data_IF_552180475773
#
_entry.id   IF_552180475773
#
_cell.length_a   1.000
_cell.length_b   1.000
_cell.length_c   1.000
_cell.angle_alpha   90.00
_cell.angle_beta   90.00
_cell.angle_gamma   90.00
#
_symmetry.space_group_name_H-M   'P 1'
#
loop_
_entity.id
_entity.type
_entity.pdbx_description
1 polymer ?
#
# COMPACT_ATOMS: atom_id res chain seq x y z
N UNK A 1 14.66 -1.41 14.89
CA UNK A 1 14.12 -1.81 13.41
C UNK A 1 13.40 -3.30 13.65
N UNK A 2 12.83 -3.22 13.23
CA UNK A 2 11.38 -4.67 12.58
C UNK A 2 11.77 -5.63 11.72
N UNK A 3 13.15 -5.65 11.23
CA UNK A 3 13.57 -6.44 10.36
C UNK A 3 14.26 -5.73 9.41
N UNK A 4 15.26 -6.42 8.49
CA UNK A 4 16.17 -6.03 7.21
C UNK A 4 15.21 -5.71 6.55
N UNK A 5 15.49 -4.09 6.00
CA UNK A 5 14.65 -3.57 5.24
C UNK A 5 15.82 -2.75 3.78
N UNK A 6 16.09 -4.03 3.27
CA UNK A 6 17.08 -3.31 1.76
C UNK A 6 16.39 -2.72 1.11
N UNK A 7 16.87 -1.83 -0.18
CA UNK A 7 16.39 -0.29 -0.63
C UNK A 7 17.01 -1.20 -2.36
N UNK A 8 17.70 -2.47 -2.25
CA UNK A 8 17.66 -3.20 -3.53
C UNK A 8 17.66 -2.70 -4.76
N UNK A 9 16.34 -3.41 -4.39
CA UNK A 9 15.11 -2.92 -5.84
C UNK A 9 14.38 -1.18 -6.30
N UNK A 10 14.62 -0.20 -5.12
CA UNK A 10 14.88 0.83 -5.56
C UNK A 10 15.69 1.15 -6.33
N UNK A 11 17.00 0.81 -5.89
CA UNK A 11 18.72 1.30 -6.03
C UNK A 11 18.67 0.75 -8.25
N UNK A 12 18.55 -0.78 -7.84
CA UNK A 12 18.16 -1.44 -9.31
C UNK A 12 17.63 -1.15 -10.12
N UNK A 13 16.46 0.10 -9.70
CA UNK A 13 15.12 0.20 -10.53
C UNK A 13 15.82 1.25 -11.44
N UNK A 14 16.87 2.09 -10.41
CA UNK A 14 17.15 3.94 -10.72
C UNK A 14 18.63 3.45 -11.69
N UNK A 15 18.87 2.13 -11.70
CA UNK A 15 20.18 2.34 -12.71
C UNK A 15 19.03 1.61 -13.96
N UNK A 16 18.40 0.48 -13.80
CA UNK A 16 17.66 0.04 -15.15
C UNK A 16 17.23 1.45 -16.05
N UNK A 17 16.70 2.23 -15.38
CA UNK A 17 16.51 3.88 -15.98
C UNK A 17 17.55 4.90 -15.91
N UNK A 18 18.34 4.19 -16.52
CA UNK A 18 19.99 5.28 -16.62
C UNK A 18 20.54 5.63 -15.50
N UNK A 19 20.26 5.39 -13.88
CA UNK A 19 20.57 6.89 -13.13
C UNK A 19 22.01 5.79 -12.74
N UNK A 20 22.69 6.68 -12.52
CA UNK A 20 24.49 6.07 -12.08
C UNK A 20 24.09 6.29 -10.64
N UNK A 21 24.37 5.10 -9.71
CA UNK A 21 24.12 4.83 -8.13
C UNK A 21 25.31 4.44 -7.06
N UNK A 22 25.35 5.00 -6.35
CA UNK A 22 27.04 4.81 -5.53
C UNK A 22 26.47 5.22 -4.34
N UNK A 23 27.14 4.53 -3.18
CA UNK A 23 27.41 4.90 -2.11
C UNK A 23 28.49 5.45 -1.34
N UNK A 24 28.39 6.52 -1.11
CA UNK A 24 29.43 7.48 -0.46
C UNK A 24 28.74 7.76 0.53
N UNK A 25 30.20 6.84 1.60
CA UNK A 25 30.19 7.49 3.18
C UNK A 25 29.00 7.34 3.94
N UNK A 26 28.13 6.15 3.60
CA UNK A 26 26.84 5.66 4.00
C UNK A 26 25.73 6.21 3.31
N UNK A 27 26.00 7.49 2.47
CA UNK A 27 24.87 8.03 1.81
C UNK A 27 24.48 7.27 -0.11
N UNK A 28 23.29 7.12 0.00
CA UNK A 28 22.96 6.68 -1.08
C UNK A 28 22.82 7.69 -2.09
N UNK A 29 23.96 8.32 -3.16
CA UNK A 29 24.23 9.30 -4.41
C UNK A 29 23.66 8.72 -5.64
N UNK A 30 22.28 9.30 -6.04
CA UNK A 30 21.94 8.72 -7.48
C UNK A 30 22.12 10.22 -8.17
N UNK A 31 22.41 9.40 -9.89
CA UNK A 31 23.04 10.80 -10.44
C UNK A 31 21.65 10.46 -11.94
N UNK A 32 21.14 11.37 -12.47
CA UNK A 32 20.80 10.53 -13.62
C UNK A 32 21.88 11.18 -14.57
N UNK A 33 21.21 10.06 -15.79
CA UNK A 33 22.25 10.31 -17.17
C UNK A 33 22.57 11.61 -17.46
N UNK A 34 23.63 11.67 -18.46
CA UNK A 34 24.31 12.97 -19.00
C UNK A 34 23.35 14.12 -19.42
N UNK A 35 22.22 12.90 -20.47
CA UNK A 35 21.44 13.72 -21.21
C UNK A 35 20.35 14.25 -20.18
N UNK A 36 20.10 14.47 -18.94
CA UNK A 36 19.64 14.40 -17.86
C UNK A 36 18.18 14.05 -17.74
N UNK A 37 17.99 12.96 -18.18
CA UNK A 37 16.59 12.46 -18.57
C UNK A 37 16.84 10.83 -17.86
N UNK A 38 16.07 10.54 -17.18
CA UNK A 38 15.16 9.02 -17.05
C UNK A 38 15.28 8.59 -18.13
N UNK A 39 14.99 6.97 -18.26
CA UNK A 39 14.50 6.31 -19.58
C UNK A 39 13.85 5.55 -18.97
N UNK A 40 12.46 5.21 -19.32
CA UNK A 40 11.79 4.32 -19.39
C UNK A 40 12.34 3.10 -19.51
N UNK A 41 11.90 1.95 -18.68
CA UNK A 41 12.42 0.45 -18.59
C UNK A 41 11.27 -0.28 -17.89
N UNK A 42 11.57 -2.37 -18.28
CA UNK A 42 10.82 -3.35 -18.03
C UNK A 42 11.82 -3.25 -16.61
N UNK A 43 10.87 -3.28 -16.11
CA UNK A 43 10.79 -3.82 -14.05
C UNK A 43 10.67 -4.78 -13.90
N UNK A 44 11.23 -5.84 -13.18
CA UNK A 44 10.36 -7.40 -12.37
C UNK A 44 11.04 -7.11 -11.59
N UNK A 45 10.40 -6.82 -10.46
CA UNK A 45 10.12 -7.26 -9.42
C UNK A 45 10.43 -8.57 -8.76
N UNK A 46 11.56 -8.86 -7.68
CA UNK A 46 11.82 -10.18 -7.44
C UNK A 46 10.89 -10.47 -5.94
N UNK A 47 10.63 -9.39 -5.09
CA UNK A 47 9.81 -9.67 -4.29
C UNK A 47 8.54 -8.22 -4.75
N UNK A 48 8.01 -8.45 -3.73
CA UNK A 48 7.02 -7.12 -3.89
C UNK A 48 7.38 -6.18 -2.97
N UNK A 49 7.39 -4.52 -2.88
CA UNK A 49 7.64 -3.59 -2.51
C UNK A 49 7.00 -2.52 -2.40
N UNK A 50 6.45 -2.13 -1.68
CA UNK A 50 5.15 -1.23 -1.73
C UNK A 50 5.96 0.62 -1.77
N UNK A 51 6.77 0.83 -1.14
CA UNK A 51 7.99 1.86 -1.69
C UNK A 51 8.85 1.79 -2.62
N UNK A 52 8.93 0.45 -3.01
CA UNK A 52 9.79 0.02 -4.13
C UNK A 52 8.60 0.54 -5.60
N UNK A 53 7.66 -0.08 -5.64
CA UNK A 53 6.56 0.92 -6.28
C UNK A 53 6.21 1.82 -6.55
N UNK A 54 6.34 2.55 -5.34
CA UNK A 54 6.04 4.06 -5.43
C UNK A 54 7.27 4.65 -5.96
N UNK A 55 8.13 4.89 -5.33
CA UNK A 55 9.59 5.08 -6.16
C UNK A 55 9.86 5.35 -7.31
N UNK A 56 9.68 4.10 -8.12
CA UNK A 56 10.05 3.93 -9.79
C UNK A 56 8.83 4.61 -10.68
N UNK A 57 7.32 4.22 -9.66
CA UNK A 57 6.25 4.75 -10.55
C UNK A 57 6.40 6.02 -10.55
N UNK A 58 7.01 7.22 -9.53
CA UNK A 58 7.06 8.58 -9.78
C UNK A 58 8.11 9.21 -10.40
N UNK A 59 9.63 8.04 -10.57
CA UNK A 59 10.11 8.51 -11.16
C UNK A 59 10.09 8.03 -12.60
N UNK A 60 9.34 6.77 -12.87
CA UNK A 60 8.62 7.27 -14.34
C UNK A 60 8.31 8.10 -14.82
N UNK A 61 7.07 8.46 -13.82
CA UNK A 61 6.48 9.99 -14.87
C UNK A 61 7.03 10.75 -15.54
N UNK A 62 8.22 11.23 -15.39
CA UNK A 62 8.98 12.26 -16.08
C UNK A 62 10.25 11.52 -16.71
N UNK A 63 10.63 10.22 -16.90
CA UNK A 63 10.91 9.53 -17.26
C UNK A 63 11.05 9.47 -18.97
N UNK A 64 12.04 9.48 -19.76
CA UNK A 64 11.50 9.38 -21.30
C UNK A 64 11.09 7.89 -21.71
N UNK A 65 9.88 7.86 -22.26
CA UNK A 65 8.93 6.60 -23.04
C UNK A 65 8.24 5.77 -21.74
N UNK A 66 8.56 4.60 -22.24
CA UNK A 66 7.58 3.55 -21.42
C UNK A 66 8.03 3.04 -20.33
N UNK A 67 7.78 3.15 -19.54
CA UNK A 67 8.05 1.93 -18.12
C UNK A 67 7.10 0.79 -17.46
N UNK A 68 7.55 -0.12 -17.28
CA UNK A 68 6.46 -1.28 -16.69
C UNK A 68 6.62 -1.77 -16.05
N UNK A 69 6.15 -1.93 -14.93
CA UNK A 69 6.47 -2.32 -13.44
C UNK A 69 5.80 -3.71 -13.50
N UNK A 70 6.41 -5.18 -13.46
CA UNK A 70 5.75 -6.17 -13.23
C UNK A 70 5.81 -6.88 -11.41
N UNK A 71 5.26 -7.33 -11.18
CA UNK A 71 5.42 -8.14 -9.64
C UNK A 71 5.09 -6.75 -8.92
N UNK A 72 4.37 -5.73 -9.18
CA UNK A 72 3.97 -4.21 -8.46
C UNK A 72 3.28 -4.65 -7.15
N UNK A 73 3.30 -3.85 -6.40
CA UNK A 73 2.52 -3.34 -5.04
C UNK A 73 1.51 -2.87 -5.22
N UNK A 74 0.23 -3.50 -4.85
CA UNK A 74 -1.22 -3.53 -5.09
C UNK A 74 -2.02 -2.81 -4.04
N UNK A 75 -0.99 -2.44 -3.05
CA UNK A 75 -2.21 -1.68 -1.72
C UNK A 75 -2.65 -0.90 -2.39
N UNK A 76 -3.62 -0.41 -1.80
CA UNK A 76 -4.40 1.13 -1.89
C UNK A 76 -3.94 2.37 -2.27
N UNK A 77 -3.06 2.54 -1.24
CA UNK A 77 -1.88 3.36 -0.97
C UNK A 77 -1.25 3.98 -2.39
N UNK A 78 -0.92 2.56 -3.08
CA UNK A 78 -0.31 2.54 -4.31
C UNK A 78 -1.21 3.32 -5.43
N UNK A 79 -2.07 2.86 -5.46
CA UNK A 79 -3.56 3.15 -6.22
C UNK A 79 -3.29 4.66 -5.76
N UNK A 80 -3.61 5.17 -5.06
CA UNK A 80 -3.95 6.51 -4.60
C UNK A 80 -2.64 7.40 -4.82
N UNK A 81 -1.49 7.08 -4.94
CA UNK A 81 -0.86 7.67 -5.47
C UNK A 81 -0.59 7.55 -6.92
N UNK A 82 -0.97 6.59 -7.40
CA UNK A 82 -1.24 6.95 -8.88
C UNK A 82 -2.88 7.89 -9.65
N UNK A 83 -3.84 7.58 -9.05
CA UNK A 83 -4.55 8.89 -8.49
C UNK A 83 -4.08 10.33 -8.63
N UNK A 84 -3.20 10.63 -8.06
CA UNK A 84 -2.65 11.81 -7.44
C UNK A 84 -1.55 11.81 -8.99
N UNK A 85 -0.70 11.38 -8.97
CA UNK A 85 -0.14 11.41 -10.54
C UNK A 85 -0.49 11.76 -11.48
N UNK A 86 -1.64 10.97 -11.69
CA UNK A 86 -2.70 11.24 -13.15
C UNK A 86 -3.69 12.67 -12.89
N UNK A 87 -3.65 13.13 -11.78
CA UNK A 87 -5.06 14.56 -11.86
C UNK A 87 -3.70 15.28 -11.96
N UNK A 88 -2.11 15.47 -11.42
CA UNK A 88 -1.33 16.31 -11.95
C UNK A 88 -0.64 15.73 -13.58
N UNK A 89 -1.29 14.98 -14.11
CA UNK A 89 -0.71 14.85 -15.64
C UNK A 89 -0.09 13.73 -16.44
N UNK A 90 0.24 12.60 -15.23
CA UNK A 90 0.87 12.01 -15.95
C UNK A 90 0.00 10.60 -16.47
N UNK A 91 0.79 9.45 -16.94
CA UNK A 91 0.13 8.51 -17.84
C UNK A 91 0.19 7.34 -16.82
N UNK A 92 -0.50 7.19 -15.67
CA UNK A 92 -0.40 5.92 -14.51
C UNK A 92 -1.31 4.87 -15.03
N UNK A 93 -0.81 3.85 -15.30
CA UNK A 93 -2.12 2.44 -15.69
C UNK A 93 -1.94 1.43 -15.23
N UNK A 94 -2.80 1.02 -14.23
CA UNK A 94 -2.79 -0.58 -14.11
C UNK A 94 -2.54 -0.69 -12.42
N UNK A 95 -2.55 0.55 -12.09
CA UNK A 95 -1.92 0.70 -10.27
C UNK A 95 -3.15 -0.13 -9.63
N UNK A 96 -2.75 -0.85 -8.57
CA UNK A 96 -3.86 -1.91 -7.63
C UNK A 96 -3.60 -3.13 -8.21
N UNK A 97 -3.09 -3.63 -9.64
CA UNK A 97 -2.87 -4.68 -10.46
C UNK A 97 -1.54 -5.00 -10.20
N UNK A 98 -0.65 -6.10 -10.33
CA UNK A 98 0.72 -6.77 -10.40
C UNK A 98 1.68 -6.24 -11.78
N UNK A 99 0.77 -5.45 -12.53
CA UNK A 99 1.58 -4.62 -13.87
C UNK A 99 0.96 -3.59 -13.90
N UNK A 100 1.84 -2.21 -13.83
CA UNK A 100 2.01 -1.10 -13.80
C UNK A 100 2.39 -1.00 -14.89
N UNK A 101 1.72 -0.07 -16.01
CA UNK A 101 2.77 1.19 -16.90
C UNK A 101 2.44 2.22 -16.68
N UNK A 102 3.63 2.99 -17.08
CA UNK A 102 3.80 4.41 -17.07
C UNK A 102 4.27 4.79 -18.28
N UNK A 103 3.50 5.93 -18.79
CA UNK A 103 3.76 6.57 -20.35
C UNK A 103 4.67 7.80 -19.34
N UNK A 104 5.76 8.26 -19.88
CA UNK A 104 6.20 9.75 -19.12
C UNK A 104 6.12 10.90 -19.80
N UNK A 105 5.77 11.84 -19.00
CA UNK A 105 5.78 13.02 -19.76
C UNK A 105 6.83 14.03 -19.89
N UNK A 106 6.27 15.11 -19.97
CA UNK A 106 7.82 16.27 -20.02
C UNK A 106 7.59 17.09 -18.25
N UNK A 107 6.24 17.15 -18.09
CA UNK A 107 5.93 17.60 -16.79
C UNK A 107 4.68 17.11 -15.98
N UNK A 108 4.83 17.35 -14.66
CA UNK A 108 3.76 17.44 -14.12
C UNK A 108 3.19 18.73 -13.32
N UNK A 109 1.70 19.17 -13.23
CA UNK A 109 1.31 20.39 -12.45
C UNK A 109 1.05 20.40 -11.35
N UNK A 110 0.38 21.17 -10.48
CA UNK A 110 -0.16 20.88 -9.48
C UNK A 110 -1.85 20.05 -9.34
N UNK A 111 -1.97 19.78 -8.25
CA UNK A 111 -3.02 18.95 -7.98
C UNK A 111 -4.09 19.56 -6.56
N UNK A 112 -5.30 19.44 -6.58
CA UNK A 112 -6.17 19.20 -5.55
C UNK A 112 -6.13 17.46 -5.27
N UNK A 113 -6.17 17.04 -4.24
CA UNK A 113 -6.09 15.57 -3.60
C UNK A 113 -6.66 15.04 -2.56
N UNK A 114 -7.47 14.32 -2.26
CA UNK A 114 -8.26 14.05 -0.65
C UNK A 114 -7.80 12.58 -0.68
N UNK A 115 -6.47 12.47 0.29
CA UNK A 115 -6.22 11.02 0.30
C UNK A 115 -7.17 10.36 0.85
N UNK A 116 -7.18 8.88 0.71
CA UNK A 116 -7.69 7.92 0.99
C UNK A 116 -7.73 7.63 2.35
N UNK A 117 -8.99 7.17 3.05
CA UNK A 117 -8.92 6.87 4.81
C UNK A 117 -8.28 5.56 4.70
N UNK A 118 -7.15 5.62 6.33
CA UNK A 118 -7.12 4.95 6.91
C UNK A 118 -7.39 3.30 6.93
N UNK A 119 -7.09 2.20 6.11
CA UNK A 119 -7.29 1.27 6.21
C UNK A 119 -6.72 0.55 7.57
N UNK A 120 -5.65 1.06 8.37
CA UNK A 120 -4.83 -0.06 9.13
C UNK A 120 -5.42 0.52 10.63
N UNK A 121 -6.05 1.95 10.14
CA UNK A 121 -6.32 2.94 11.46
C UNK A 121 -8.49 2.37 11.60
N UNK A 122 -8.71 2.03 10.61
CA UNK A 122 -10.60 1.33 10.90
C UNK A 122 -10.19 0.15 10.87
N UNK A 123 -8.86 -0.70 10.59
CA UNK A 123 -9.27 -2.19 11.23
C UNK A 123 -8.53 -2.27 13.00
N UNK A 124 -7.76 -1.03 12.79
CA UNK A 124 -7.45 -1.17 15.04
C UNK A 124 -8.60 -0.67 15.44
N UNK A 125 -9.56 0.29 15.20
CA UNK A 125 -10.79 0.86 15.71
C UNK A 125 -11.81 -0.73 16.06
N UNK A 126 -11.99 -1.89 14.71
CA UNK A 126 -12.77 -2.46 14.52
C UNK A 126 -11.66 -3.43 15.96
N UNK A 127 -11.00 -3.59 16.34
CA UNK A 127 -10.22 -4.60 16.80
C UNK A 127 -10.50 -4.22 18.42
N UNK A 128 -10.15 -2.80 18.58
CA UNK A 128 -10.58 -2.03 20.34
C UNK A 128 -12.15 -2.54 20.04
N UNK A 129 -13.31 -2.40 19.70
CA UNK A 129 -14.37 -2.39 19.47
C UNK A 129 -14.54 -3.77 20.26
N UNK A 130 -13.86 -4.75 19.54
CA UNK A 130 -14.03 -5.99 20.09
C UNK A 130 -13.32 -6.49 20.88
N UNK A 131 -12.55 -5.97 21.52
CA UNK A 131 -11.34 -6.28 22.66
C UNK A 131 -11.96 -5.65 23.60
N UNK A 132 -12.72 -5.02 23.53
CA UNK A 132 -13.74 -4.12 24.89
C UNK A 132 -15.13 -4.31 25.29
N UNK A 133 -15.03 -5.40 24.19
CA UNK A 133 -16.83 -5.44 23.92
C UNK A 133 -17.81 -4.23 23.64
N UNK A 134 -17.54 -3.15 23.59
CA UNK A 134 -17.85 -2.21 23.09
C UNK A 134 -18.59 -2.15 21.54
N UNK A 135 -19.70 -1.22 21.26
CA UNK A 135 -20.37 -0.89 19.77
C UNK A 135 -19.67 0.39 19.28
N UNK A 136 -18.91 0.51 18.35
CA UNK A 136 -18.39 1.90 17.85
C UNK A 136 -19.10 1.47 15.91
N UNK A 137 -19.27 3.06 16.43
CA UNK A 137 -19.64 3.22 14.85
C UNK A 137 -18.30 3.84 14.16
N UNK A 138 -17.89 3.46 12.85
CA UNK A 138 -16.68 3.94 12.56
C UNK A 138 -17.04 4.65 11.32
N UNK A 139 -16.75 6.07 11.21
CA UNK A 139 -17.12 7.04 9.93
C UNK A 139 -16.12 7.36 8.85
N UNK A 140 -16.06 7.47 8.09
CA UNK A 140 -14.97 7.86 6.84
C UNK A 140 -13.93 6.99 6.51
N UNK A 141 -14.20 5.69 6.74
CA UNK A 141 -13.88 4.32 6.38
C UNK A 141 -13.55 4.45 4.58
N UNK A 142 -12.76 2.83 4.60
CA UNK A 142 -13.04 2.65 3.16
C UNK A 142 -13.30 1.20 3.14
N UNK A 143 -14.45 0.13 3.56
CA UNK A 143 -14.40 -1.14 3.48
C UNK A 143 -13.95 -1.87 2.82
N UNK A 144 -13.52 -1.30 1.41
CA UNK A 144 -13.12 -2.05 0.63
C UNK A 144 -11.37 -2.10 0.82
N UNK A 145 -11.00 -1.28 0.92
CA UNK A 145 -9.81 -1.74 1.56
C UNK A 145 -9.05 -2.60 2.29
N UNK A 146 -9.84 -2.95 3.03
CA UNK A 146 -10.27 -3.71 4.35
C UNK A 146 -10.87 -4.90 4.17
N UNK A 147 -11.06 -5.72 3.14
CA UNK A 147 -11.36 -6.69 2.86
C UNK A 147 -11.77 -7.90 3.66
N UNK A 148 -9.70 -8.22 3.81
CA UNK A 148 -9.40 -9.13 4.48
C UNK A 148 -9.03 -8.97 5.62
N UNK A 149 -9.09 -7.96 6.37
CA UNK A 149 -9.25 -7.56 7.86
C UNK A 149 -10.85 -7.43 8.18
N UNK A 150 -11.55 -7.28 7.45
CA UNK A 150 -13.10 -7.42 7.86
C UNK A 150 -13.89 -8.92 8.00
N UNK A 151 -13.23 -10.07 6.64
CA UNK A 151 -13.13 -11.27 6.77
C UNK A 151 -12.47 -11.72 7.79
N UNK A 152 -11.37 -11.24 8.22
CA UNK A 152 -10.57 -12.19 9.05
C UNK A 152 -10.98 -12.55 10.48
N UNK A 153 -11.73 -10.62 10.93
CA UNK A 153 -12.34 -10.53 11.93
C UNK A 153 -13.95 -10.56 12.29
N UNK A 154 -14.32 -11.15 11.25
CA UNK A 154 -15.72 -11.96 11.00
C UNK A 154 -15.78 -13.27 10.86
N UNK A 155 -14.23 -13.78 11.07
CA UNK A 155 -14.33 -15.32 11.26
C UNK A 155 -14.19 -15.71 13.07
N UNK A 156 -13.32 -14.56 13.19
CA UNK A 156 -13.16 -14.54 14.66
C UNK A 156 -14.01 -14.22 15.63
N UNK A 157 -15.48 -13.61 15.60
CA UNK A 157 -16.72 -13.70 16.62
C UNK A 157 -16.86 -12.17 15.82
N UNK A 158 -16.19 -10.96 15.49
CA UNK A 158 -16.41 -9.84 15.58
C UNK A 158 -17.98 -9.31 14.65
N UNK A 159 -19.05 -8.58 14.66
CA UNK A 159 -19.92 -8.70 13.91
C UNK A 159 -19.93 -7.17 13.41
N UNK A 160 -19.51 -7.22 12.45
CA UNK A 160 -18.95 -6.06 11.09
C UNK A 160 -19.98 -5.60 10.61
N UNK A 161 -21.14 -4.17 10.84
CA UNK A 161 -22.41 -4.41 9.78
C UNK A 161 -21.56 -2.73 8.50
N UNK A 162 -22.08 -3.23 7.45
CA UNK A 162 -21.48 -2.18 6.37
C UNK A 162 -22.41 -1.43 6.38
N UNK A 163 -22.79 -0.34 7.08
CA UNK A 163 -24.28 0.58 7.34
C UNK A 163 -24.27 1.47 5.75
N UNK A 164 -23.17 1.52 4.81
CA UNK A 164 -23.12 2.15 3.70
C UNK A 164 -21.48 2.32 3.33
N UNK A 165 -21.20 3.12 2.08
CA UNK A 165 -19.99 2.38 1.40
C UNK A 165 -18.73 3.19 2.30
N UNK A 166 -19.18 3.89 3.17
CA UNK A 166 -17.49 4.80 4.14
C UNK A 166 -18.32 4.74 5.51
N UNK A 167 -19.08 3.73 6.23
CA UNK A 167 -19.20 3.26 7.72
C UNK A 167 -19.67 1.72 8.14
N UNK A 168 -18.99 2.36 8.88
CA UNK A 168 -18.97 0.47 9.84
C UNK A 168 -19.85 0.69 11.15
N UNK A 169 -20.76 -0.40 11.48
CA UNK A 169 -21.10 0.03 12.68
C UNK A 169 -20.15 -2.15 13.62
N UNK A 170 -19.99 -1.91 14.19
CA UNK A 170 -18.67 -2.88 15.01
C UNK A 170 -19.08 -3.33 16.69
N UNK A 171 -19.19 -4.47 16.66
CA UNK A 171 -19.32 -5.22 17.95
C UNK A 171 -18.61 -6.36 18.17
N UNK A 172 -18.34 -7.26 19.55
CA UNK A 172 -17.90 -8.20 20.16
C UNK A 172 -19.28 -8.77 19.62
N UNK A 173 -19.46 -10.10 18.63
CA UNK A 173 -20.29 -10.65 18.63
C UNK A 173 -21.00 -11.82 20.19
N UNK A 174 -22.60 -11.76 20.23
CA UNK A 174 -22.61 -12.53 21.52
C UNK A 174 -22.41 -14.08 22.18
N UNK A 175 -21.30 -14.76 21.22
CA UNK A 175 -21.11 -15.87 21.73
C UNK A 175 -19.34 -15.53 21.55
N UNK A 176 -19.03 -14.42 21.70
CA UNK A 176 -17.89 -14.75 22.08
C UNK A 176 -16.80 -14.42 20.95
N UNK A 177 -15.79 -14.00 21.17
CA UNK A 177 -14.67 -14.51 20.30
C UNK A 177 -13.84 -15.87 20.25
N UNK A 178 -13.07 -15.99 19.02
CA UNK A 178 -12.46 -17.79 19.00
C UNK A 178 -10.76 -17.48 18.27
N UNK A 179 -10.14 -18.53 19.14
CA UNK A 179 -9.04 -18.09 18.67
C UNK A 179 -8.77 -18.66 17.16
N UNK A 180 -7.92 -18.19 16.07
CA UNK A 180 -7.86 -18.65 15.16
C UNK A 180 -6.28 -18.35 14.38
N UNK A 181 -5.54 -19.28 14.00
CA UNK A 181 -4.71 -18.27 13.48
C UNK A 181 -4.25 -17.45 11.82
N UNK A 182 -3.17 -16.91 11.96
CA UNK A 182 -3.26 -16.08 10.83
C UNK A 182 -1.99 -15.82 10.13
N UNK A 183 -1.67 -15.70 8.93
CA UNK A 183 -0.87 -15.21 7.96
C UNK A 183 -0.78 -14.32 7.41
N UNK A 184 0.80 -13.26 7.26
CA UNK A 184 0.40 -11.99 6.93
C UNK A 184 1.31 -11.85 5.78
N UNK A 185 0.48 -11.38 4.68
CA UNK A 185 1.03 -11.09 3.12
C UNK A 185 0.41 -10.28 2.49
N UNK A 186 1.62 -9.97 1.53
CA UNK A 186 1.02 -8.06 0.82
C UNK A 186 -0.22 -8.05 -0.19
N UNK A 187 -0.80 -7.11 0.04
CA UNK A 187 -2.09 -6.60 -0.70
C UNK A 187 -2.70 -7.38 -1.76
N UNK A 188 -3.70 -8.29 -1.68
CA UNK A 188 -4.91 -8.11 -0.96
C UNK A 188 -5.23 -8.73 0.05
N UNK A 189 -4.01 -9.68 0.88
CA UNK A 189 -4.08 -10.84 1.68
C UNK A 189 -3.94 -9.55 3.20
N UNK A 190 -4.15 -10.93 4.10
CA UNK A 190 -4.13 -9.52 5.81
C UNK A 190 -2.71 -9.00 6.49
N UNK A 191 -3.00 -7.41 6.15
CA UNK A 191 -1.04 -6.97 6.43
C UNK A 191 -0.72 -7.20 7.81
N UNK A 192 0.58 -6.92 7.47
CA UNK A 192 1.88 -6.91 8.57
C UNK A 192 1.36 -6.00 9.74
N UNK A 193 0.89 -5.23 9.04
CA UNK A 193 0.50 -3.74 10.44
C UNK A 193 -0.72 -4.23 11.01
N UNK A 194 -1.49 -4.95 10.41
CA UNK A 194 -2.44 -5.50 11.58
C UNK A 194 -2.28 -6.28 12.40
N UNK A 195 -1.10 -7.16 12.60
CA UNK A 195 -0.78 -8.15 13.08
C UNK A 195 -1.09 -8.29 14.34
N UNK A 196 -0.15 -7.32 15.07
CA UNK A 196 -0.01 -6.85 16.66
C UNK A 196 -1.48 -6.44 17.20
N UNK A 197 -2.31 -5.82 16.33
CA UNK A 197 -3.94 -5.49 17.01
C UNK A 197 -4.60 -7.15 16.86
N UNK A 198 -4.48 -7.81 16.05
CA UNK A 198 -4.87 -8.98 15.98
C UNK A 198 -4.51 -10.10 17.47
N UNK A 199 -3.00 -10.21 17.49
CA UNK A 199 -2.65 -10.64 18.33
C UNK A 199 -3.19 -10.67 20.07
N UNK A 200 -3.51 -9.38 19.68
CA UNK A 200 -3.71 -8.81 21.12
C UNK A 200 -5.53 -8.95 21.10
N UNK A 201 -6.11 -8.81 20.21
CA UNK A 201 -7.37 -9.51 19.81
C UNK A 201 -7.51 -11.35 20.43
N UNK A 202 -6.42 -12.18 19.98
CA UNK A 202 -6.42 -13.31 20.06
C UNK A 202 -6.29 -13.59 21.54
N UNK A 203 -5.50 -12.46 22.80
CA UNK A 203 -6.28 -12.65 24.07
C UNK A 203 -7.05 -12.54 24.56
N UNK A 204 -7.65 -12.16 24.05
CA UNK A 204 -9.06 -12.25 24.29
C UNK A 204 -10.39 -13.12 24.08
N UNK A 205 -9.84 -14.19 23.24
CA UNK A 205 -10.19 -15.58 22.42
C UNK A 205 -10.84 -16.47 23.91
#
# INVERSE_FOLDING_TARGET
AIGARPIDLHLAGFEKFGAEVMLESGDVVARAPKDGRLIGAEINFERVSVTGTENLMMAATLARGTTTIHNAAREPEVSDLAELLNKMGARVRGAGTPTIEIEGVEALGGAEHTIIPDRIETGTFIAAAAITRGELEIRDCQPEHCLRIIAKLREVGVEIEEVNQSTLNVRCGARGLKASDLTTEPYPHFPTDMQAQYMTLMTQA
#
